data_IF_338527322604
#
_entry.id   IF_338527322604
#
_cell.length_a   1.000
_cell.length_b   1.000
_cell.length_c   1.000
_cell.angle_alpha   90.00
_cell.angle_beta   90.00
_cell.angle_gamma   90.00
#
_symmetry.space_group_name_H-M   'P 1'
#
loop_
_entity.id
_entity.type
_entity.pdbx_description
1 polymer ?
#
# COMPACT_ATOMS: atom_id res chain seq x y z
N UNK A 1 15.05 21.38 56.92
CA UNK A 1 14.96 20.13 56.38
C UNK A 1 14.01 19.66 55.11
N UNK A 2 12.99 20.56 55.18
CA UNK A 2 12.03 19.86 54.49
C UNK A 2 11.50 20.44 53.26
N UNK A 3 11.92 21.15 52.62
CA UNK A 3 12.02 22.09 51.26
C UNK A 3 12.74 21.71 50.29
N UNK A 4 13.80 20.32 50.06
CA UNK A 4 14.48 19.63 49.31
C UNK A 4 13.60 18.50 48.59
N UNK A 5 12.55 17.84 50.10
CA UNK A 5 12.13 16.77 49.09
C UNK A 5 10.98 17.27 48.37
N UNK A 6 10.16 18.10 48.73
CA UNK A 6 9.10 18.88 47.71
C UNK A 6 9.31 19.07 46.29
N UNK A 7 10.53 19.65 46.46
CA UNK A 7 11.15 20.32 44.86
C UNK A 7 11.39 18.87 44.21
N UNK A 8 11.89 17.74 44.36
CA UNK A 8 12.52 16.72 44.02
C UNK A 8 11.11 15.77 43.48
N UNK A 9 10.53 15.79 44.29
CA UNK A 9 8.93 15.20 43.66
C UNK A 9 8.13 16.08 42.78
N UNK A 10 8.13 17.18 42.93
CA UNK A 10 7.28 18.23 41.86
C UNK A 10 8.50 17.79 40.53
N UNK A 11 9.66 18.06 40.30
CA UNK A 11 10.34 17.87 39.02
C UNK A 11 10.42 16.36 38.83
N UNK A 12 10.01 15.35 39.37
CA UNK A 12 10.15 14.07 38.87
C UNK A 12 8.55 14.01 38.63
N UNK A 13 7.73 14.49 38.89
CA UNK A 13 6.29 14.55 38.51
C UNK A 13 6.47 14.97 37.33
N UNK A 14 6.97 16.53 37.00
CA UNK A 14 6.82 17.33 35.41
C UNK A 14 7.66 16.25 34.45
N UNK A 15 8.75 15.54 34.94
CA UNK A 15 9.19 15.00 33.49
C UNK A 15 8.35 13.65 33.30
N UNK A 16 8.00 13.10 34.06
CA UNK A 16 6.60 11.88 33.66
C UNK A 16 5.64 12.50 33.18
N UNK A 17 5.07 13.88 33.42
CA UNK A 17 3.84 14.39 32.57
C UNK A 17 4.58 15.03 31.17
N UNK A 18 6.03 15.50 30.66
CA UNK A 18 6.69 15.85 29.37
C UNK A 18 6.41 14.31 28.77
N UNK A 19 6.85 13.23 29.02
CA UNK A 19 7.12 11.75 28.62
C UNK A 19 5.78 11.12 28.16
N UNK A 20 4.89 11.29 29.28
CA UNK A 20 3.36 10.72 28.70
C UNK A 20 2.86 12.09 27.24
N UNK A 21 3.20 12.91 27.08
CA UNK A 21 2.50 14.20 25.97
C UNK A 21 3.21 13.58 24.98
N UNK A 22 4.33 13.61 25.01
CA UNK A 22 5.64 13.56 24.61
C UNK A 22 5.02 11.90 22.84
N UNK A 23 4.88 10.82 24.12
CA UNK A 23 4.08 9.75 23.84
C UNK A 23 2.52 9.58 22.67
N UNK A 24 2.25 10.87 22.80
CA UNK A 24 1.08 11.12 22.08
C UNK A 24 0.56 12.04 20.88
N UNK A 25 2.08 12.80 21.38
CA UNK A 25 1.65 13.70 19.53
C UNK A 25 2.27 12.83 18.28
N UNK A 26 3.06 12.10 18.50
CA UNK A 26 3.41 11.08 17.40
C UNK A 26 2.47 10.52 16.60
N UNK A 27 1.57 9.67 17.27
CA UNK A 27 0.04 9.16 16.90
C UNK A 27 -0.92 10.15 16.12
N UNK A 28 -0.52 11.40 16.13
CA UNK A 28 -0.88 12.22 15.19
C UNK A 28 -0.93 12.42 14.03
N UNK A 29 0.06 12.20 13.46
CA UNK A 29 0.61 12.34 11.54
C UNK A 29 0.56 10.93 11.09
N UNK A 30 0.42 9.91 11.92
CA UNK A 30 0.10 8.16 11.01
C UNK A 30 -1.09 8.13 10.94
N UNK A 31 -2.15 8.65 10.20
CA UNK A 31 -2.86 7.90 9.53
C UNK A 31 -2.74 6.55 9.27
N UNK A 32 -2.40 5.55 9.58
CA UNK A 32 -2.49 3.95 9.15
C UNK A 32 -3.56 4.14 8.23
N UNK A 33 -3.21 3.08 7.12
CA UNK A 33 -4.31 3.11 6.18
C UNK A 33 -5.30 2.18 7.31
N UNK A 34 -6.43 2.49 6.52
CA UNK A 34 -7.83 1.68 7.40
C UNK A 34 -7.93 0.36 7.21
N UNK A 35 -7.27 0.08 5.49
CA UNK A 35 -7.30 -1.75 5.27
C UNK A 35 -5.47 -1.53 4.82
N UNK A 36 -4.88 -2.62 4.62
CA UNK A 36 -3.40 -2.78 4.28
C UNK A 36 -3.99 -3.71 2.75
N UNK A 37 -5.40 -4.02 2.68
CA UNK A 37 -5.35 -5.09 1.24
C UNK A 37 -6.87 -4.22 1.01
N UNK A 38 -7.35 -4.29 -0.45
CA UNK A 38 -8.06 -3.88 -0.96
C UNK A 38 -8.35 -4.11 -2.71
N UNK A 39 -9.02 -5.11 -2.44
CA UNK A 39 -9.32 -5.88 -3.85
C UNK A 39 -10.62 -5.74 -4.38
N UNK A 40 -10.42 -5.60 -5.78
CA UNK A 40 -11.49 -5.14 -6.55
C UNK A 40 -11.98 -5.79 -7.75
N UNK A 41 -12.55 -5.61 -8.56
CA UNK A 41 -12.80 -6.09 -9.65
C UNK A 41 -12.33 -5.30 -11.03
N UNK A 42 -11.53 -5.54 -11.71
CA UNK A 42 -10.97 -4.45 -12.95
C UNK A 42 -11.40 -5.21 -14.17
N UNK A 43 -12.12 -4.74 -15.18
CA UNK A 43 -12.55 -5.39 -16.07
C UNK A 43 -13.05 -7.19 -15.83
N UNK A 44 -12.37 -8.27 -16.72
CA UNK A 44 -12.45 -9.08 -16.17
C UNK A 44 -11.67 -10.23 -15.11
N UNK A 45 -10.60 -9.09 -14.75
CA UNK A 45 -9.83 -9.92 -13.56
C UNK A 45 -10.27 -8.90 -12.36
N UNK A 46 -9.93 -9.78 -10.98
CA UNK A 46 -10.08 -9.75 -9.66
C UNK A 46 -8.67 -9.28 -9.05
N UNK A 47 -8.41 -8.30 -8.42
CA UNK A 47 -6.84 -7.45 -8.68
C UNK A 47 -6.65 -7.13 -7.22
N UNK A 48 -6.29 -7.46 -6.18
CA UNK A 48 -5.72 -6.86 -4.79
C UNK A 48 -4.26 -6.35 -4.46
N UNK A 49 -4.63 -4.92 -4.34
CA UNK A 49 -3.50 -3.68 -4.22
C UNK A 49 -3.07 -4.10 -2.22
N UNK A 50 -1.53 -4.30 -2.04
CA UNK A 50 -1.25 -4.70 -0.67
C UNK A 50 -0.34 -3.78 -0.14
N UNK A 51 -0.49 -3.48 1.02
CA UNK A 51 0.49 -2.59 2.01
C UNK A 51 0.92 -3.24 3.03
N UNK A 52 1.84 -3.91 2.67
CA UNK A 52 2.70 -5.46 3.48
C UNK A 52 3.23 -4.61 4.53
N UNK A 53 3.98 -3.52 4.99
CA UNK A 53 4.44 -2.73 5.79
C UNK A 53 3.73 -1.92 6.67
N UNK A 54 2.52 -1.83 6.04
CA UNK A 54 1.41 -0.57 6.59
C UNK A 54 2.06 1.01 6.85
N UNK A 55 2.71 1.25 5.79
CA UNK A 55 3.34 2.64 5.13
C UNK A 55 2.05 4.00 4.71
N UNK A 56 1.06 3.25 4.10
CA UNK A 56 0.01 3.45 3.31
C UNK A 56 0.50 3.83 1.70
N UNK A 57 1.46 2.59 1.61
CA UNK A 57 1.96 3.00 -0.18
C UNK A 57 2.04 1.01 -0.33
N UNK A 58 1.70 1.44 -1.42
CA UNK A 58 0.94 -0.34 -2.16
C UNK A 58 2.49 -0.81 -2.36
N UNK A 59 2.98 -2.10 -1.57
CA UNK A 59 4.32 -3.04 -2.20
C UNK A 59 4.08 -3.27 -3.33
N UNK A 60 2.93 -4.25 -4.09
CA UNK A 60 2.55 -4.95 -4.87
C UNK A 60 0.66 -5.21 -5.26
N UNK A 61 0.46 -5.34 -6.51
CA UNK A 61 -0.43 -5.83 -7.07
C UNK A 61 -0.83 -7.24 -7.21
N UNK A 62 -1.91 -7.82 -7.40
CA UNK A 62 -1.39 -9.30 -7.55
C UNK A 62 -3.00 -9.50 -8.42
N UNK A 63 -3.07 -10.55 -8.85
CA UNK A 63 -4.12 -11.08 -9.32
C UNK A 63 -4.68 -12.12 -8.31
N UNK A 64 -6.23 -12.16 -7.88
CA UNK A 64 -6.66 -12.49 -6.59
C UNK A 64 -6.92 -14.03 -6.91
N UNK A 65 -7.28 -14.52 -8.48
CA UNK A 65 -7.19 -15.90 -8.96
C UNK A 65 -6.04 -16.82 -8.52
N UNK A 66 -5.31 -16.17 -8.93
CA UNK A 66 -3.82 -16.96 -9.63
C UNK A 66 -2.63 -16.87 -8.10
N UNK A 67 -3.29 -15.81 -7.45
CA UNK A 67 -1.94 -14.96 -6.63
C UNK A 67 -0.66 -15.07 -7.10
N UNK A 68 -0.96 -14.34 -8.07
CA UNK A 68 0.18 -13.57 -9.13
C UNK A 68 0.28 -12.37 -8.96
N UNK A 69 1.35 -11.45 -8.53
CA UNK A 69 2.11 -10.63 -8.38
C UNK A 69 2.71 -10.20 -9.82
N UNK A 70 1.68 -9.20 -10.51
CA UNK A 70 1.79 -8.61 -11.76
C UNK A 70 2.39 -6.88 -11.54
N UNK A 71 2.39 -5.97 -10.75
CA UNK A 71 2.88 -4.94 -10.46
C UNK A 71 3.69 -5.15 -9.18
N UNK A 72 4.73 -4.06 -9.01
CA UNK A 72 5.42 -4.22 -7.24
C UNK A 72 6.04 -2.50 -7.52
N UNK A 73 6.19 -2.05 -6.12
CA UNK A 73 7.05 -0.94 -5.96
C UNK A 73 8.62 -0.84 -6.03
N UNK A 74 8.89 -0.08 -6.61
CA UNK A 74 10.43 -0.09 -6.81
C UNK A 74 11.05 -0.19 -5.21
N UNK A 75 11.81 -1.26 -5.63
CA UNK A 75 12.51 -1.59 -4.13
C UNK A 75 11.74 -2.75 -3.59
N UNK A 76 10.96 -2.64 -3.70
CA UNK A 76 9.76 -4.03 -2.55
C UNK A 76 9.88 -4.95 -3.46
N UNK A 77 9.96 -5.53 -4.33
CA UNK A 77 10.27 -7.32 -5.09
C UNK A 77 10.83 -8.24 -4.12
N UNK A 78 11.70 -7.62 -3.19
CA UNK A 78 12.28 -8.59 -2.15
C UNK A 78 11.43 -8.88 -0.81
N UNK A 79 10.08 -7.74 -0.77
CA UNK A 79 8.91 -8.00 0.36
C UNK A 79 8.05 -8.55 -0.27
N UNK A 80 7.76 -9.16 -1.35
CA UNK A 80 6.66 -9.64 -2.04
C UNK A 80 6.27 -11.41 -0.93
N UNK A 81 5.79 -11.56 -0.12
CA UNK A 81 5.57 -12.72 0.82
C UNK A 81 5.43 -13.85 -0.31
N UNK A 82 5.78 -14.68 0.25
CA UNK A 82 6.04 -16.41 -0.16
C UNK A 82 4.56 -17.20 -1.01
N UNK A 83 3.74 -16.11 0.05
CA UNK A 83 2.48 -16.85 -0.47
C UNK A 83 1.94 -16.58 -1.78
N UNK A 84 2.61 -15.71 -2.64
CA UNK A 84 2.75 -14.97 -3.74
C UNK A 84 3.32 -15.29 -4.55
N UNK A 85 3.05 -16.15 -5.70
CA UNK A 85 3.92 -15.96 -7.35
C UNK A 85 4.31 -14.39 -8.10
N UNK A 86 5.43 -14.65 -8.21
CA UNK A 86 5.59 -13.38 -9.59
C UNK A 86 5.65 -13.85 -11.01
N UNK A 87 4.38 -13.11 -11.39
CA UNK A 87 4.11 -13.61 -12.53
C UNK A 87 5.38 -12.93 -13.93
N UNK A 88 5.26 -13.67 -15.06
CA UNK A 88 6.57 -13.86 -15.79
C UNK A 88 6.88 -12.67 -16.29
N UNK A 89 5.30 -11.66 -16.49
CA UNK A 89 5.47 -10.48 -16.90
C UNK A 89 5.79 -9.42 -15.73
N UNK A 90 6.34 -9.38 -14.58
CA UNK A 90 6.05 -8.49 -13.74
C UNK A 90 6.51 -7.47 -13.72
N UNK A 91 6.15 -6.01 -13.35
CA UNK A 91 6.86 -4.84 -13.36
C UNK A 91 6.81 -4.29 -12.25
N UNK A 92 7.77 -3.32 -12.13
CA UNK A 92 7.67 -1.87 -11.64
C UNK A 92 6.81 -0.76 -11.71
N UNK A 93 6.07 -0.48 -10.48
CA UNK A 93 5.27 0.80 -11.07
C UNK A 93 6.17 1.53 -10.88
N UNK A 94 5.48 2.92 -12.31
CA UNK A 94 6.00 4.22 -12.16
C UNK A 94 5.17 5.08 -10.90
N UNK A 95 6.09 5.87 -10.23
CA UNK A 95 5.37 7.15 -9.14
C UNK A 95 4.12 7.52 -9.02
N UNK A 96 3.52 7.77 -10.32
CA UNK A 96 1.90 8.14 -11.03
C UNK A 96 1.36 6.92 -10.47
N UNK A 97 1.83 6.05 -10.84
CA UNK A 97 0.80 4.33 -10.94
C UNK A 97 0.93 4.38 -9.39
N UNK A 98 1.85 4.19 -8.80
CA UNK A 98 1.97 4.28 -7.18
C UNK A 98 1.28 4.99 -6.21
N UNK A 99 1.19 6.62 -7.14
CA UNK A 99 0.04 7.49 -6.26
C UNK A 99 -1.31 7.39 -6.53
N UNK A 100 -1.56 6.50 -8.03
CA UNK A 100 -2.89 6.67 -8.21
C UNK A 100 -3.64 4.85 -7.13
N UNK A 101 -2.29 4.45 -7.53
CA UNK A 101 -2.79 3.00 -6.60
C UNK A 101 -3.32 3.38 -4.72
N UNK A 102 -2.65 4.14 -3.96
CA UNK A 102 -2.67 4.14 -2.97
C UNK A 102 -3.69 4.65 -2.46
N UNK A 103 -4.44 5.63 -3.45
CA UNK A 103 -5.96 6.34 -3.34
C UNK A 103 -7.14 5.00 -2.91
N UNK A 104 -6.45 3.95 -2.91
CA UNK A 104 -7.79 2.46 -2.55
C UNK A 104 -7.64 2.21 -1.32
N UNK A 105 -6.58 2.71 -0.43
CA UNK A 105 -6.43 2.38 0.91
C UNK A 105 -7.40 2.99 1.62
N UNK A 106 -7.64 4.57 1.46
CA UNK A 106 -8.58 5.25 1.76
C UNK A 106 -9.62 5.39 1.43
N UNK A 107 -10.51 4.26 0.77
CA UNK A 107 -11.56 3.96 0.63
C UNK A 107 -12.24 3.00 1.96
N UNK A 108 -13.39 3.68 2.49
CA UNK A 108 -14.00 3.18 3.14
C UNK A 108 -15.41 3.14 2.95
N UNK A 109 -16.38 2.43 3.66
CA UNK A 109 -17.86 2.25 3.31
C UNK A 109 -18.43 3.96 3.57
N UNK A 110 -17.83 4.66 4.08
CA UNK A 110 -18.29 6.13 4.05
C UNK A 110 -18.06 6.48 2.50
N UNK A 111 -16.86 6.28 1.94
CA UNK A 111 -16.68 6.79 0.42
C UNK A 111 -17.68 6.58 -0.55
N UNK A 112 -18.17 7.78 -1.13
CA UNK A 112 -19.32 7.93 -1.95
C UNK A 112 -18.93 7.33 -3.27
N UNK A 113 -20.26 6.46 -3.77
CA UNK A 113 -20.15 6.12 -5.33
C UNK A 113 -19.14 6.52 -6.35
N UNK A 114 -19.57 8.04 -6.51
CA UNK A 114 -18.98 8.92 -7.16
C UNK A 114 -17.17 8.94 -7.04
N UNK A 115 -16.66 8.76 -5.27
CA UNK A 115 -15.35 8.58 -5.45
C UNK A 115 -14.98 7.36 -5.68
N UNK A 116 -15.69 6.48 -5.25
CA UNK A 116 -15.05 4.76 -6.11
C UNK A 116 -15.35 4.88 -6.92
N UNK A 117 -15.93 5.27 -8.00
CA UNK A 117 -16.01 5.01 -9.71
C UNK A 117 -14.91 6.28 -9.93
N UNK A 118 -14.32 7.02 -9.36
CA UNK A 118 -12.88 7.92 -10.04
C UNK A 118 -12.34 7.22 -9.55
N UNK A 119 -11.70 6.45 -8.44
CA UNK A 119 -10.57 5.93 -8.34
C UNK A 119 -10.40 4.29 -9.32
N UNK A 120 -11.59 4.16 -9.43
CA UNK A 120 -11.69 2.94 -10.23
C UNK A 120 -11.23 3.11 -11.90
N UNK A 121 -12.31 4.49 -11.95
CA UNK A 121 -11.34 4.85 -13.77
C UNK A 121 -9.81 5.24 -13.91
N UNK A 122 -9.37 5.78 -12.84
CA UNK A 122 -8.23 6.70 -12.68
C UNK A 122 -7.06 5.13 -12.80
N UNK A 123 -7.38 4.49 -11.69
CA UNK A 123 -6.69 2.98 -12.51
C UNK A 123 -7.14 2.34 -13.51
N UNK A 124 -8.23 2.11 -13.91
CA UNK A 124 -7.97 1.10 -15.38
C UNK A 124 -7.74 2.20 -16.39
N UNK A 125 -7.51 3.48 -16.30
CA UNK A 125 -6.71 4.14 -17.00
C UNK A 125 -5.03 4.00 -17.02
N UNK A 126 -4.45 4.05 -15.71
CA UNK A 126 -3.36 3.44 -16.00
C UNK A 126 -2.95 1.96 -16.46
N UNK A 127 -3.81 1.22 -16.09
CA UNK A 127 -3.71 -0.33 -15.99
C UNK A 127 -3.94 -0.39 -17.59
N UNK A 128 -4.70 0.28 -18.92
CA UNK A 128 -5.18 0.58 -19.87
C UNK A 128 -3.23 1.28 -20.89
N UNK A 129 -2.84 1.48 -20.16
CA UNK A 129 -1.42 2.52 -20.77
C UNK A 129 0.04 1.43 -20.56
N UNK A 130 -0.50 0.42 -19.55
CA UNK A 130 0.67 -0.56 -19.03
C UNK A 130 0.00 -1.74 -20.52
N UNK A 131 -1.49 -2.04 -20.81
CA UNK A 131 -1.93 -3.41 -21.63
C UNK A 131 -0.96 -3.92 -22.43
N UNK A 132 -0.19 -2.69 -23.48
CA UNK A 132 0.41 -3.31 -25.07
C UNK A 132 1.92 -3.59 -24.25
N UNK A 133 2.63 -3.17 -23.07
CA UNK A 133 3.82 -4.03 -22.88
C UNK A 133 3.56 -5.22 -22.33
N UNK A 134 2.49 -5.39 -21.21
CA UNK A 134 2.21 -6.53 -20.50
C UNK A 134 1.93 -8.06 -21.98
N UNK A 135 0.91 -7.74 -23.58
CA UNK A 135 0.67 -8.21 -23.95
C UNK A 135 1.96 -8.60 -24.43
N UNK A 136 2.48 -7.67 -24.96
CA UNK A 136 4.16 -8.06 -25.51
C UNK A 136 5.13 -9.34 -25.09
N UNK A 137 5.10 -8.93 -23.39
CA UNK A 137 5.67 -9.65 -22.55
C UNK A 137 5.17 -10.77 -22.67
N UNK A 138 4.31 -11.43 -23.05
CA UNK A 138 2.99 -12.50 -23.20
C UNK A 138 3.62 -13.19 -24.46
N UNK A 139 3.07 -12.25 -25.42
CA UNK A 139 3.25 -12.96 -26.89
C UNK A 139 5.18 -13.50 -27.42
N UNK A 140 6.11 -12.64 -26.29
CA UNK A 140 7.78 -12.82 -26.89
C UNK A 140 7.66 -13.95 -25.49
N UNK A 141 7.14 -14.25 -24.43
CA UNK A 141 7.00 -15.90 -23.69
C UNK A 141 6.68 -16.94 -24.29
N UNK A 142 5.76 -16.75 -24.87
CA UNK A 142 4.94 -17.83 -25.65
C UNK A 142 5.16 -17.88 -26.84
N UNK A 143 6.37 -16.64 -27.53
CA UNK A 143 7.44 -17.50 -28.75
C UNK A 143 8.52 -18.52 -28.47
N UNK A 144 9.04 -18.20 -27.19
CA UNK A 144 10.02 -18.72 -26.57
C UNK A 144 9.87 -20.45 -26.19
N UNK A 145 8.62 -20.26 -25.68
CA UNK A 145 7.88 -22.02 -24.85
C UNK A 145 7.98 -22.58 -26.07
N UNK A 146 7.19 -21.99 -26.99
CA UNK A 146 7.15 -22.99 -28.86
C UNK A 146 8.13 -22.87 -29.73
N UNK A 147 9.15 -22.86 -28.97
CA UNK A 147 10.90 -22.93 -30.35
C UNK A 147 11.95 -24.01 -29.49
#
# INVERSE_FOLDING_TARGET
MIKSKSILRVTLSLGLVSYLVACNSIKLLSTSPINNVYCDNFLIYEMCAEDTDNDGIVEHVYFADTSEVFLYRQGAKESIPDRLATHRCVRAMDKELVATTNRVFGVTDETTFLEKQDIRGAMMIKYFAYLPEITACNLRAEQKENN
#
